data_IF_621461664856
#
_entry.id   IF_621461664856
#
_cell.length_a   1.000
_cell.length_b   1.000
_cell.length_c   1.000
_cell.angle_alpha   90.00
_cell.angle_beta   90.00
_cell.angle_gamma   90.00
#
_symmetry.space_group_name_H-M   'P 1'
#
loop_
_entity.id
_entity.type
_entity.pdbx_description
1 polymer ?
#
# COMPACT_ATOMS: atom_id res chain seq x y z
N UNK A 1 -9.39 10.46 -20.23
CA UNK A 1 -8.75 10.63 -20.11
C UNK A 1 -8.72 11.62 -18.65
N UNK A 2 -7.63 11.19 -18.01
CA UNK A 2 -7.72 11.61 -16.62
C UNK A 2 -7.34 12.99 -16.20
N UNK A 3 -6.87 13.49 -17.47
CA UNK A 3 -6.79 15.27 -17.59
C UNK A 3 -5.11 15.51 -16.77
N UNK A 4 -4.65 13.98 -16.54
CA UNK A 4 -2.92 14.41 -15.80
C UNK A 4 -1.98 15.19 -16.93
N UNK A 5 -1.54 16.12 -16.21
CA UNK A 5 -0.47 17.10 -17.26
C UNK A 5 0.75 16.81 -16.99
N UNK A 6 1.24 16.76 -16.01
CA UNK A 6 2.24 15.89 -15.58
C UNK A 6 3.06 14.95 -13.94
N UNK A 7 3.58 14.10 -14.61
CA UNK A 7 4.01 13.19 -13.82
C UNK A 7 5.08 12.85 -13.25
N UNK A 8 5.68 13.05 -12.51
CA UNK A 8 7.04 13.08 -11.73
C UNK A 8 7.16 11.62 -10.72
N UNK A 9 8.47 11.32 -10.65
CA UNK A 9 8.80 9.87 -10.72
C UNK A 9 10.28 10.06 -9.78
N UNK A 10 9.52 9.58 -8.00
CA UNK A 10 10.81 9.68 -7.08
C UNK A 10 11.37 8.73 -6.65
N UNK A 11 12.59 8.05 -6.94
CA UNK A 11 12.91 6.72 -6.40
C UNK A 11 14.02 7.10 -6.11
N UNK A 12 14.95 6.18 -4.96
CA UNK A 12 15.90 6.80 -4.28
C UNK A 12 17.14 5.70 -5.49
N UNK A 13 17.21 4.81 -6.59
CA UNK A 13 17.61 4.67 -7.88
C UNK A 13 17.25 5.28 -8.98
N UNK A 14 18.05 6.43 -8.91
CA UNK A 14 17.42 6.82 -10.29
C UNK A 14 17.94 6.40 -11.77
N UNK A 15 18.39 5.27 -11.77
CA UNK A 15 18.39 4.79 -12.93
C UNK A 15 16.88 4.01 -12.88
N UNK A 16 16.81 3.31 -12.32
CA UNK A 16 15.23 2.85 -12.62
C UNK A 16 14.49 3.76 -12.37
N UNK A 17 14.31 5.03 -12.26
CA UNK A 17 13.39 5.96 -12.47
C UNK A 17 13.58 6.30 -13.46
N UNK A 18 14.32 6.67 -14.05
CA UNK A 18 14.42 7.00 -15.92
C UNK A 18 14.14 5.59 -16.36
N UNK A 19 14.66 4.60 -16.21
CA UNK A 19 13.86 3.86 -17.34
C UNK A 19 12.65 3.87 -17.13
N UNK A 20 11.74 3.80 -15.48
CA UNK A 20 10.36 3.66 -15.93
C UNK A 20 9.80 5.19 -16.67
N UNK A 21 10.34 5.57 -16.35
CA UNK A 21 9.98 7.28 -17.15
C UNK A 21 10.31 6.95 -18.76
N UNK A 22 11.03 6.48 -19.27
CA UNK A 22 10.67 6.39 -20.75
C UNK A 22 9.97 4.63 -21.31
N UNK A 23 9.11 4.37 -20.51
CA UNK A 23 8.05 3.77 -20.66
C UNK A 23 6.82 3.82 -20.87
N UNK A 24 6.90 5.62 -20.11
CA UNK A 24 5.28 6.14 -19.46
C UNK A 24 4.81 7.34 -20.69
N UNK A 25 3.83 7.03 -21.85
CA UNK A 25 3.48 7.69 -22.55
C UNK A 25 2.56 8.98 -21.86
N UNK A 26 3.23 9.75 -21.05
CA UNK A 26 2.17 10.45 -20.66
C UNK A 26 3.33 12.20 -20.87
N UNK A 27 2.88 13.28 -21.11
CA UNK A 27 2.65 14.82 -20.74
C UNK A 27 4.70 14.94 -20.57
N UNK A 28 4.46 15.90 -19.98
CA UNK A 28 5.82 16.08 -19.20
C UNK A 28 6.52 15.77 -17.83
N UNK A 29 7.29 15.06 -17.90
CA UNK A 29 8.25 14.05 -16.94
C UNK A 29 8.80 14.80 -16.70
N UNK A 30 9.39 14.66 -14.74
CA UNK A 30 10.30 15.42 -14.07
C UNK A 30 11.17 13.98 -13.15
N UNK A 31 12.14 13.50 -13.68
CA UNK A 31 12.96 12.51 -12.81
C UNK A 31 13.50 12.93 -11.62
N UNK A 32 14.04 12.66 -10.28
CA UNK A 32 14.29 13.18 -9.66
C UNK A 32 13.54 12.65 -7.68
N UNK A 33 14.06 13.29 -6.66
CA UNK A 33 13.57 13.29 -5.75
C UNK A 33 12.75 14.54 -5.76
N UNK A 34 11.73 14.35 -5.30
CA UNK A 34 10.49 15.81 -5.02
C UNK A 34 11.25 16.09 -4.09
N UNK A 35 11.51 17.32 -4.06
CA UNK A 35 11.89 18.15 -3.34
C UNK A 35 10.80 19.85 -2.96
N UNK A 36 10.38 19.85 -4.44
CA UNK A 36 9.04 20.68 -4.06
C UNK A 36 7.73 20.14 -4.52
N UNK A 37 6.89 20.03 -3.21
CA UNK A 37 5.63 19.54 -3.65
C UNK A 37 4.82 20.70 -4.24
N UNK A 38 5.01 21.98 -4.19
CA UNK A 38 3.90 22.72 -4.53
C UNK A 38 3.66 22.74 -5.45
N UNK A 39 4.84 21.95 -6.59
CA UNK A 39 3.41 21.87 -8.23
C UNK A 39 2.97 20.32 -8.20
N UNK A 40 2.56 19.97 -6.93
CA UNK A 40 2.03 18.60 -6.79
C UNK A 40 0.68 18.73 -6.43
N UNK A 41 -0.05 17.76 -7.02
CA UNK A 41 -2.01 18.24 -6.29
C UNK A 41 -2.25 16.52 -5.65
N UNK A 42 -1.28 15.49 -6.47
CA UNK A 42 -1.64 14.20 -5.60
C UNK A 42 -0.47 13.48 -5.53
N UNK A 43 -0.12 12.80 -4.15
CA UNK A 43 1.31 12.19 -4.16
C UNK A 43 1.04 10.90 -4.31
N UNK A 44 1.45 9.53 -5.17
CA UNK A 44 1.38 8.49 -4.98
C UNK A 44 2.42 8.02 -4.23
N UNK A 45 2.40 7.38 -2.73
CA UNK A 45 3.33 6.45 -2.07
C UNK A 45 3.22 4.79 -2.53
N UNK A 46 4.30 4.41 -2.75
CA UNK A 46 4.54 3.13 -3.06
C UNK A 46 5.84 2.83 -3.08
N UNK A 47 6.82 3.06 -1.96
CA UNK A 47 8.26 2.62 -1.32
C UNK A 47 8.12 1.70 -1.07
N UNK A 48 6.93 0.86 -0.37
CA UNK A 48 7.30 -0.29 0.31
C UNK A 48 8.17 -0.57 1.28
N UNK A 49 8.30 0.62 1.95
CA UNK A 49 9.19 0.72 3.34
C UNK A 49 8.64 1.78 4.14
N UNK A 50 8.12 1.47 5.47
CA UNK A 50 6.71 1.38 6.74
C UNK A 50 7.61 2.98 6.87
N UNK A 51 8.91 3.40 6.95
CA UNK A 51 9.31 4.72 7.67
C UNK A 51 9.55 5.09 6.63
N UNK A 52 9.73 5.17 5.15
CA UNK A 52 9.94 6.48 4.40
C UNK A 52 8.71 6.69 3.95
N UNK A 53 7.57 5.80 3.83
CA UNK A 53 6.25 5.96 3.38
C UNK A 53 5.80 7.02 4.60
N UNK A 54 5.66 6.74 5.76
CA UNK A 54 5.29 7.29 6.82
C UNK A 54 5.74 8.77 6.44
N UNK A 55 6.96 8.71 6.48
CA UNK A 55 7.56 10.18 6.58
C UNK A 55 6.93 11.38 5.18
N UNK A 56 7.33 10.48 4.04
CA UNK A 56 6.49 10.91 2.44
C UNK A 56 4.79 11.29 2.66
N UNK A 57 4.14 10.60 3.21
CA UNK A 57 2.39 10.93 3.44
C UNK A 57 2.07 11.73 4.07
N UNK A 58 3.13 12.09 5.60
CA UNK A 58 2.89 12.46 6.64
C UNK A 58 3.28 14.54 5.55
N UNK A 59 4.67 14.84 5.40
CA UNK A 59 5.13 15.69 4.80
C UNK A 59 4.02 16.26 3.51
N UNK A 60 3.70 15.04 2.65
CA UNK A 60 2.34 15.77 1.59
C UNK A 60 1.57 16.10 2.46
N UNK A 61 0.96 15.72 3.82
CA UNK A 61 -0.31 15.65 4.40
C UNK A 61 -0.14 17.08 4.93
N UNK A 62 1.09 17.56 5.05
CA UNK A 62 1.58 19.04 5.47
C UNK A 62 1.67 20.32 4.88
N UNK A 63 1.96 19.37 3.66
CA UNK A 63 1.68 20.43 1.99
C UNK A 63 0.48 20.85 1.95
N UNK A 64 -0.46 20.30 2.27
CA UNK A 64 -1.68 20.40 1.62
C UNK A 64 -1.93 19.42 0.41
N UNK A 65 -1.36 18.81 0.28
CA UNK A 65 -1.57 17.68 -1.13
C UNK A 65 -2.52 16.04 -0.77
N UNK A 66 -3.20 15.79 -1.48
CA UNK A 66 -3.94 14.52 -1.13
C UNK A 66 -2.60 13.22 -1.47
N UNK A 67 -3.10 11.98 -0.96
CA UNK A 67 -2.47 10.96 -0.83
C UNK A 67 -3.28 9.68 -1.32
N UNK A 68 -2.79 8.68 -2.04
CA UNK A 68 -3.12 7.55 -2.64
C UNK A 68 -1.71 6.47 -1.81
N UNK A 69 -1.86 5.66 -1.06
CA UNK A 69 -1.10 4.40 -0.36
C UNK A 69 -0.91 3.44 -0.98
N UNK A 70 0.06 2.55 -1.08
CA UNK A 70 0.24 1.61 -1.90
C UNK A 70 1.13 0.36 -0.62
N UNK A 71 1.26 1.16 0.73
CA UNK A 71 2.49 0.94 1.73
C UNK A 71 1.42 0.02 2.75
N UNK A 72 0.94 -0.97 2.66
CA UNK A 72 0.41 -1.66 3.92
C UNK A 72 0.48 -2.06 4.67
N UNK A 73 1.91 -1.86 4.93
CA UNK A 73 2.74 -2.18 6.06
C UNK A 73 2.68 -0.86 7.19
N UNK A 74 2.43 0.30 6.39
CA UNK A 74 2.89 1.71 6.52
C UNK A 74 1.58 2.22 7.23
N UNK A 75 0.45 1.79 6.13
CA UNK A 75 -1.13 2.22 6.12
C UNK A 75 -2.03 1.26 7.87
N UNK A 76 -1.47 0.26 8.38
CA UNK A 76 -1.69 -0.64 9.54
C UNK A 76 -0.93 -0.11 10.50
N UNK A 77 0.07 0.69 10.58
CA UNK A 77 0.91 0.96 11.34
C UNK A 77 0.57 1.99 11.83
N UNK A 78 0.30 3.07 11.43
CA UNK A 78 -0.02 4.60 10.88
C UNK A 78 -0.83 5.55 10.60
N UNK A 79 -1.76 4.52 9.68
CA UNK A 79 -2.45 5.15 8.46
C UNK A 79 -3.81 5.89 9.88
N UNK A 80 -4.03 5.26 10.91
CA UNK A 80 -5.53 5.89 11.35
C UNK A 80 -4.98 7.42 12.25
N UNK A 81 -3.75 7.95 12.50
CA UNK A 81 -3.38 9.27 12.31
C UNK A 81 -3.27 9.94 11.14
N UNK A 82 -2.79 9.61 10.47
CA UNK A 82 -2.53 10.00 8.90
C UNK A 82 -3.66 10.58 8.10
N UNK A 83 -4.91 9.14 8.09
CA UNK A 83 -6.24 10.23 8.50
C UNK A 83 -6.94 10.70 9.01
N UNK A 84 -5.95 11.35 10.00
CA UNK A 84 -7.15 11.60 11.08
C UNK A 84 -6.19 13.20 10.56
N UNK A 85 -4.85 13.62 10.46
CA UNK A 85 -3.84 14.54 9.80
C UNK A 85 -5.02 15.33 8.37
N UNK A 86 -5.43 14.04 7.45
CA UNK A 86 -6.21 14.55 6.32
C UNK A 86 -7.13 15.04 6.50
N UNK A 87 -8.17 13.97 7.20
CA UNK A 87 -9.65 14.78 7.45
C UNK A 87 -9.77 16.10 8.33
N UNK A 88 -9.02 16.59 9.37
CA UNK A 88 -8.74 17.59 9.52
C UNK A 88 -8.15 19.08 8.93
N UNK A 89 -7.69 18.31 7.75
CA UNK A 89 -7.08 19.47 6.50
C UNK A 89 -8.04 19.38 5.31
N UNK A 90 -9.14 18.66 5.39
CA UNK A 90 -10.02 18.47 4.35
C UNK A 90 -9.23 17.88 3.04
N UNK A 91 -8.45 16.75 2.94
CA UNK A 91 -7.61 16.01 2.11
C UNK A 91 -7.94 14.55 1.75
N UNK A 92 -7.71 14.39 0.99
CA UNK A 92 -7.98 12.76 0.41
C UNK A 92 -6.69 11.71 1.03
N UNK A 93 -7.16 10.93 1.91
CA UNK A 93 -6.19 10.05 2.23
C UNK A 93 -6.99 8.54 2.02
N UNK A 94 -5.94 7.80 1.12
CA UNK A 94 -6.52 6.15 1.18
C UNK A 94 -5.84 5.43 0.89
N UNK A 95 -5.94 3.75 0.75
CA UNK A 95 -5.21 2.83 0.16
C UNK A 95 -5.71 2.72 -1.33
N UNK A 96 -4.85 3.04 -1.90
CA UNK A 96 -4.84 2.39 -3.60
C UNK A 96 -6.38 1.11 -3.68
N UNK A 97 -6.73 1.37 -4.94
CA UNK A 97 -8.25 0.49 -5.33
C UNK A 97 -6.89 -0.96 -6.43
N UNK A 98 -7.31 -2.00 -5.99
CA UNK A 98 -6.55 -3.35 -6.44
C UNK A 98 -5.80 -3.27 -5.85
N UNK A 99 -5.51 -3.47 -3.91
CA UNK A 99 -5.03 -4.06 -3.29
C UNK A 99 -5.67 -4.95 -2.48
N UNK A 100 -5.42 -6.08 -2.22
CA UNK A 100 -6.29 -7.04 -1.46
C UNK A 100 -7.11 -6.02 -0.16
N UNK A 101 -7.00 -5.23 0.57
CA UNK A 101 -7.73 -4.76 1.86
C UNK A 101 -8.59 -3.87 1.05
N UNK A 102 -8.50 -3.31 0.14
CA UNK A 102 -9.48 -2.53 -0.80
C UNK A 102 -10.61 -3.17 -1.38
N UNK A 103 -10.29 -4.71 -2.09
CA UNK A 103 -11.25 -5.38 -3.11
C UNK A 103 -11.85 -6.23 -1.71
N UNK A 104 -11.37 -5.96 -0.73
CA UNK A 104 -12.09 -6.99 0.43
C UNK A 104 -12.77 -6.49 0.97
N UNK A 105 -12.75 -4.88 0.86
CA UNK A 105 -13.88 -3.73 1.73
C UNK A 105 -14.99 -3.48 1.19
N UNK A 106 -14.20 -3.42 -0.72
CA UNK A 106 -15.36 -3.58 -1.53
C UNK A 106 -16.65 -4.55 -1.60
N UNK A 107 -16.30 -5.18 -1.18
CA UNK A 107 -16.86 -6.64 -1.11
C UNK A 107 -17.95 -7.24 -0.20
N UNK A 108 -17.32 -6.18 1.27
CA UNK A 108 -17.58 -6.04 2.57
C UNK A 108 -19.16 -4.56 2.27
N UNK A 109 -18.77 -3.82 1.88
CA UNK A 109 -19.30 -2.67 1.39
C UNK A 109 -20.60 -3.29 0.89
N UNK A 110 -20.41 -3.86 -0.65
CA UNK A 110 -21.24 -4.38 -1.61
C UNK A 110 -22.80 -5.36 -0.76
N UNK A 111 -22.15 -6.40 0.27
CA UNK A 111 -22.74 -7.04 1.37
C UNK A 111 -23.86 -6.50 1.57
N UNK A 112 -22.95 -5.31 2.48
CA UNK A 112 -23.80 -4.54 3.74
C UNK A 112 -25.15 -3.73 2.71
N UNK A 113 -24.75 -3.41 1.49
CA UNK A 113 -25.51 -2.53 1.09
C UNK A 113 -27.11 -3.19 0.40
N UNK A 114 -26.51 -4.71 0.40
CA UNK A 114 -27.63 -5.44 0.06
C UNK A 114 -28.17 -6.42 0.85
N UNK A 115 -28.32 -5.48 2.54
CA UNK A 115 -28.77 -5.92 3.90
C UNK A 115 -28.65 -7.23 4.42
N UNK A 116 -27.38 -7.95 3.51
CA UNK A 116 -26.81 -8.85 4.52
C UNK A 116 -25.77 -8.74 5.74
N UNK A 117 -26.04 -9.68 6.26
CA UNK A 117 -24.80 -9.82 7.87
C UNK A 117 -23.67 -10.25 7.34
N UNK A 118 -22.64 -9.56 7.25
CA UNK A 118 -21.14 -10.32 7.03
C UNK A 118 -20.66 -10.86 8.41
N UNK A 119 -20.51 -12.17 8.38
CA UNK A 119 -20.39 -12.76 9.44
C UNK A 119 -18.73 -12.92 9.63
N UNK A 120 -18.13 -12.82 8.42
CA UNK A 120 -16.81 -12.79 8.01
C UNK A 120 -16.19 -12.44 6.75
N UNK A 121 -14.86 -11.52 6.82
CA UNK A 121 -14.45 -11.27 5.39
C UNK A 121 -12.40 -12.30 5.72
N UNK A 122 -12.23 -12.48 4.32
CA UNK A 122 -10.86 -12.59 4.41
C UNK A 122 -10.19 -13.05 3.03
N UNK A 123 -9.05 -13.26 2.54
CA UNK A 123 -8.27 -13.35 1.29
C UNK A 123 -7.81 -14.73 1.56
N UNK A 124 -7.24 -15.98 0.27
CA UNK A 124 -6.51 -16.64 -0.05
C UNK A 124 -5.37 -16.33 -0.16
N UNK A 125 -4.37 -17.50 0.16
CA UNK A 125 -2.55 -17.21 0.02
C UNK A 125 -2.88 -17.78 -1.50
N UNK A 126 -2.08 -17.17 -2.55
CA UNK A 126 -1.25 -17.75 -3.18
C UNK A 126 -0.21 -18.47 -3.19
N UNK A 127 1.01 -18.17 -2.36
CA UNK A 127 2.31 -18.57 -2.26
C UNK A 127 1.83 -20.01 -1.20
N UNK A 128 2.71 -21.20 -1.36
CA UNK A 128 2.88 -22.03 -0.19
C UNK A 128 3.05 -21.22 1.11
N UNK A 129 2.42 -21.87 1.86
CA UNK A 129 2.27 -21.36 3.52
C UNK A 129 3.79 -22.17 4.06
N UNK A 130 4.86 -21.04 4.35
CA UNK A 130 5.83 -21.62 4.87
C UNK A 130 6.37 -20.55 6.46
N UNK A 131 5.26 -21.01 7.70
CA UNK A 131 5.55 -20.49 8.57
C UNK A 131 6.83 -19.90 9.23
N UNK A 132 8.02 -20.72 9.18
CA UNK A 132 9.95 -20.61 9.38
C UNK A 132 10.35 -20.15 8.50
N UNK A 133 9.60 -19.27 6.95
CA UNK A 133 10.49 -18.83 6.16
C UNK A 133 11.31 -17.89 6.89
N UNK A 134 12.37 -17.65 6.55
CA UNK A 134 13.66 -16.31 6.89
C UNK A 134 13.58 -15.54 5.48
N UNK A 135 14.27 -14.47 5.26
CA UNK A 135 14.71 -13.80 4.12
C UNK A 135 15.77 -14.68 3.59
N UNK A 136 16.58 -14.96 4.39
CA UNK A 136 17.97 -16.10 4.11
C UNK A 136 17.45 -17.51 3.14
N UNK A 137 16.18 -17.96 3.89
CA UNK A 137 16.11 -19.40 3.19
C UNK A 137 14.96 -19.27 2.23
N UNK A 138 14.64 -17.71 1.92
CA UNK A 138 13.94 -17.79 0.68
C UNK A 138 15.00 -16.41 -0.35
N UNK A 139 16.02 -16.41 -0.09
CA UNK A 139 17.37 -15.41 -0.77
C UNK A 139 16.98 -15.78 -2.12
N UNK A 140 17.70 -17.03 -2.39
CA UNK A 140 18.23 -17.98 -4.16
C UNK A 140 16.18 -17.35 -4.80
N UNK A 141 15.03 -18.03 -4.38
CA UNK A 141 13.87 -17.84 -4.91
C UNK A 141 13.79 -16.23 -5.09
N UNK A 142 13.96 -15.54 -4.19
CA UNK A 142 13.41 -13.87 -4.40
C UNK A 142 14.12 -13.64 -5.80
N UNK A 143 15.60 -13.94 -5.29
CA UNK A 143 16.72 -13.29 -6.70
C UNK A 143 16.19 -14.11 -7.92
N UNK A 144 15.38 -15.14 -8.36
CA UNK A 144 15.41 -15.47 -9.07
C UNK A 144 13.98 -15.03 -10.00
N UNK A 145 13.35 -14.70 -8.64
CA UNK A 145 11.89 -13.90 -9.26
C UNK A 145 12.48 -11.95 -9.44
N UNK A 146 13.66 -12.01 -8.99
CA UNK A 146 13.58 -10.08 -9.48
C UNK A 146 13.20 -9.33 -8.05
N UNK A 147 12.82 -10.28 -6.92
CA UNK A 147 12.23 -9.89 -5.55
C UNK A 147 13.04 -9.33 -4.74
N UNK A 148 12.55 -8.64 -3.64
CA UNK A 148 13.55 -8.72 -2.36
C UNK A 148 12.70 -9.76 -1.45
N UNK A 149 13.92 -10.48 -1.02
CA UNK A 149 14.17 -11.19 -0.36
C UNK A 149 12.83 -11.56 1.22
N UNK A 150 13.09 -10.36 2.33
CA UNK A 150 12.07 -9.67 2.63
C UNK A 150 10.68 -10.10 2.38
N UNK A 151 10.33 -9.47 0.88
CA UNK A 151 9.16 -9.01 0.62
C UNK A 151 8.81 -10.43 0.29
N UNK A 152 9.45 -11.43 -0.31
CA UNK A 152 8.80 -12.68 -0.65
C UNK A 152 8.63 -13.53 0.50
N UNK A 153 9.38 -13.32 1.45
CA UNK A 153 9.68 -14.12 3.17
C UNK A 153 7.89 -13.96 3.17
N UNK A 154 7.82 -12.05 3.39
CA UNK A 154 6.20 -11.96 3.84
C UNK A 154 5.71 -12.92 3.67
N UNK A 155 5.24 -13.05 1.79
CA UNK A 155 4.37 -13.39 1.08
C UNK A 155 4.54 -15.23 2.13
N UNK A 156 5.36 -15.78 1.88
CA UNK A 156 5.49 -17.12 2.30
C UNK A 156 4.96 -17.32 3.80
N UNK A 157 5.50 -16.56 4.76
CA UNK A 157 5.38 -16.56 6.02
C UNK A 157 3.51 -16.30 6.66
N UNK A 158 2.98 -15.82 5.63
CA UNK A 158 1.61 -15.43 5.83
C UNK A 158 1.56 -13.84 6.66
N UNK A 159 2.95 -13.41 6.97
CA UNK A 159 3.00 -11.71 7.56
C UNK A 159 1.99 -10.75 6.68
N UNK A 160 2.37 -11.03 5.28
CA UNK A 160 1.83 -9.97 4.57
C UNK A 160 0.30 -9.55 4.43
N UNK A 161 -0.37 -11.39 4.44
CA UNK A 161 -1.72 -11.88 4.63
C UNK A 161 -2.22 -11.35 6.20
N UNK A 162 -1.46 -11.35 7.18
CA UNK A 162 -1.85 -10.69 8.52
C UNK A 162 -2.28 -8.93 8.51
N UNK A 163 -0.87 -8.61 7.82
CA UNK A 163 -1.15 -7.07 7.57
C UNK A 163 -2.04 -6.54 7.12
N UNK A 164 -2.51 -7.32 6.10
CA UNK A 164 -3.75 -6.71 5.07
C UNK A 164 -5.25 -7.28 5.55
N UNK A 165 -5.19 -8.02 6.66
CA UNK A 165 -6.49 -8.42 6.55
C UNK A 165 -6.77 -7.52 8.24
N UNK A 166 -5.59 -6.57 8.11
CA UNK A 166 -5.62 -6.06 9.67
C UNK A 166 -6.45 -5.14 9.28
N UNK A 167 -5.41 -4.51 8.35
CA UNK A 167 -6.48 -2.79 7.14
C UNK A 167 -7.47 -3.22 7.00
N UNK A 168 -8.03 -3.96 6.48
CA UNK A 168 -9.26 -4.52 6.72
C UNK A 168 -10.47 -4.58 7.67
N UNK A 169 -9.93 -5.41 8.97
CA UNK A 169 -10.59 -4.92 10.45
C UNK A 169 -10.47 -3.54 10.76
N UNK A 170 -9.54 -2.77 10.23
CA UNK A 170 -9.44 -1.40 10.91
C UNK A 170 -10.79 -0.48 10.24
N UNK A 171 -10.77 -0.93 8.45
CA UNK A 171 -11.86 0.27 8.48
C UNK A 171 -13.22 -0.52 8.05
N UNK A 172 -13.64 -2.29 8.40
CA UNK A 172 -14.56 -2.30 8.52
C UNK A 172 -15.53 -2.43 9.97
N UNK A 173 -14.95 -2.58 10.80
CA UNK A 173 -15.02 -2.64 12.25
C UNK A 173 -15.06 -4.07 12.37
N UNK A 174 -14.89 -5.16 11.39
CA UNK A 174 -14.80 -6.32 11.87
C UNK A 174 -13.42 -6.77 12.92
N UNK A 175 -13.88 -7.53 13.72
CA UNK A 175 -12.58 -7.96 14.95
C UNK A 175 -11.51 -8.97 14.27
N UNK A 176 -10.44 -8.67 14.93
CA UNK A 176 -9.47 -10.62 14.80
C UNK A 176 -9.77 -11.24 15.62
N UNK A 177 -10.19 -12.14 15.88
CA UNK A 177 -10.68 -13.38 16.60
C UNK A 177 -9.48 -13.76 17.15
N UNK A 178 -8.17 -13.98 16.87
CA UNK A 178 -7.36 -14.39 17.65
C UNK A 178 -5.76 -13.62 16.92
N UNK A 179 -4.93 -13.85 17.20
CA UNK A 179 -3.80 -12.98 17.15
C UNK A 179 -2.66 -14.45 16.14
N UNK A 180 -2.96 -13.84 15.13
CA UNK A 180 -2.24 -14.49 13.74
C UNK A 180 -3.55 -15.23 12.77
N UNK A 181 -4.70 -15.16 13.47
CA UNK A 181 -5.85 -14.79 12.42
C UNK A 181 -5.95 -16.75 12.63
N UNK A 182 -6.96 -16.86 11.71
CA UNK A 182 -7.31 -18.36 11.17
C UNK A 182 -6.38 -18.49 9.72
N UNK A 183 -5.49 -19.05 9.94
CA UNK A 183 -4.15 -19.51 8.71
C UNK A 183 -5.17 -20.15 7.72
N UNK A 184 -4.82 -19.84 5.94
CA UNK A 184 -5.14 -20.45 5.31
C UNK A 184 -5.25 -22.25 5.25
#
# INVERSE_FOLDING_TARGET
DLGITKFVISDSAKELATAIHEQIPCGTSQIGVVTDLDEIDLVVECTGVPNTGAKVTHDALQAKKDVVVLNVEMEVTVGPILNKIAQESNLVYGVAHGDEPTECKELVDFALDLNFEVICAGKGKNNPFEPFSTPDTVRERALAKHMNPKMLCSFTDGTKTMTEMVALANTTGLELSKRGMYGP
#
